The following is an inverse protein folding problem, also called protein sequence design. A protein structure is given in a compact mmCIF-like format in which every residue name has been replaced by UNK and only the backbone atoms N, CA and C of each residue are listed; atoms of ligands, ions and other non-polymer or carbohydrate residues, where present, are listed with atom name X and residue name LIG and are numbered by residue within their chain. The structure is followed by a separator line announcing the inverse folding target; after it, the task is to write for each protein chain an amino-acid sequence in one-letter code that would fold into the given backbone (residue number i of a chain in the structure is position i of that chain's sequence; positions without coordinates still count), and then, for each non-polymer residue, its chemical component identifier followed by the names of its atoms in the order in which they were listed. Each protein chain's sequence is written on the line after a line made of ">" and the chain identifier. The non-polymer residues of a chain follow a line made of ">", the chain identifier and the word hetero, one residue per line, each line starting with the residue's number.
data_IF_495498422224
#
_entry.id   IF_495498422224
#
_cell.length_a   1.000
_cell.length_b   1.000
_cell.length_c   1.000
_cell.angle_alpha   90.00
_cell.angle_beta   90.00
_cell.angle_gamma   90.00
#
_symmetry.space_group_name_H-M   'P 1'
#
loop_
_entity.id
_entity.type
_entity.pdbx_description
1 polymer ?
#
# COMPACT_ATOMS: atom_id res chain seq x y z
N UNK A 1 -39.05 7.41 33.44
CA UNK A 1 -38.55 8.66 32.00
C UNK A 1 -37.24 9.13 32.85
N UNK A 2 -36.32 8.21 33.16
CA UNK A 2 -34.65 8.48 34.11
C UNK A 2 -33.86 7.24 33.64
N UNK A 3 -33.93 6.86 32.36
CA UNK A 3 -32.61 6.02 31.60
C UNK A 3 -32.11 6.59 30.61
N UNK A 4 -32.82 7.01 29.94
CA UNK A 4 -32.18 7.80 28.63
C UNK A 4 -31.31 8.85 28.96
N UNK A 5 -30.78 9.91 30.13
CA UNK A 5 -29.79 10.73 30.54
C UNK A 5 -28.72 9.85 30.86
N UNK A 6 -28.28 9.05 31.12
CA UNK A 6 -27.40 8.04 32.28
C UNK A 6 -26.56 7.91 30.95
N UNK A 7 -27.08 7.76 29.47
CA UNK A 7 -26.10 6.54 28.47
C UNK A 7 -25.66 7.90 27.44
N UNK A 8 -26.00 9.06 27.55
CA UNK A 8 -25.49 10.25 26.95
C UNK A 8 -24.46 10.56 27.33
N UNK A 9 -23.98 10.56 28.90
CA UNK A 9 -22.97 11.46 29.29
C UNK A 9 -21.88 9.36 29.47
N UNK A 10 -21.83 8.88 29.22
CA UNK A 10 -21.04 7.93 28.79
C UNK A 10 -20.28 7.97 27.60
N UNK A 11 -20.94 8.02 26.32
CA UNK A 11 -20.38 8.72 25.09
C UNK A 11 -19.66 9.95 24.68
N UNK A 12 -19.63 10.79 25.82
CA UNK A 12 -18.89 12.22 25.98
C UNK A 12 -17.72 12.05 26.58
N UNK A 13 -17.20 11.09 27.35
CA UNK A 13 -16.15 10.41 28.25
C UNK A 13 -15.23 10.07 27.55
N UNK A 14 -14.90 9.97 26.53
CA UNK A 14 -14.22 9.04 25.52
C UNK A 14 -13.85 9.81 24.48
N UNK A 15 -14.18 11.23 24.06
CA UNK A 15 -13.03 11.95 23.64
C UNK A 15 -11.96 12.62 24.64
N UNK A 16 -10.88 11.52 24.38
CA UNK A 16 -9.46 12.67 25.19
C UNK A 16 -9.47 14.15 24.71
N UNK A 17 -9.09 14.96 25.40
CA UNK A 17 -9.23 16.50 25.20
C UNK A 17 -7.74 16.47 24.61
N UNK A 18 -7.52 16.85 23.10
CA UNK A 18 -6.26 16.74 23.02
C UNK A 18 -6.11 18.02 23.26
N UNK A 19 -5.40 18.92 24.21
CA UNK A 19 -4.75 19.55 25.30
C UNK A 19 -4.04 20.19 23.53
N UNK A 20 -4.17 21.58 23.90
CA UNK A 20 -3.22 22.41 22.70
C UNK A 20 -1.97 22.43 23.31
N UNK A 21 -0.98 21.72 22.51
CA UNK A 21 0.18 20.98 22.68
C UNK A 21 1.10 22.34 22.05
N UNK A 22 1.73 22.92 23.00
CA UNK A 22 2.29 24.33 22.83
C UNK A 22 3.55 24.23 21.51
N UNK A 23 3.37 25.18 20.73
CA UNK A 23 4.84 25.50 19.68
C UNK A 23 5.73 24.50 19.10
N UNK A 24 5.43 23.09 19.23
CA UNK A 24 6.33 22.51 18.58
C UNK A 24 6.76 22.68 17.67
N UNK A 25 8.44 22.98 17.49
CA UNK A 25 9.08 23.25 16.27
C UNK A 25 9.65 21.80 15.60
N UNK A 26 8.66 21.40 14.64
CA UNK A 26 9.22 20.00 13.84
C UNK A 26 11.20 20.00 13.61
N UNK A 27 11.56 19.02 13.58
CA UNK A 27 12.67 19.00 13.50
C UNK A 27 13.27 18.84 11.97
N UNK A 28 13.74 20.36 11.64
CA UNK A 28 14.26 20.46 10.21
C UNK A 28 14.74 19.00 9.50
N UNK A 29 14.43 19.02 8.38
CA UNK A 29 15.05 17.61 6.72
C UNK A 29 15.93 18.68 6.31
N UNK A 30 16.74 17.90 5.84
CA UNK A 30 17.97 18.15 4.29
C UNK A 30 16.87 18.17 3.74
N UNK A 31 16.14 18.14 3.07
CA UNK A 31 15.30 18.21 2.34
C UNK A 31 14.19 19.29 2.41
N UNK A 32 14.37 20.35 1.37
CA UNK A 32 13.68 22.07 1.09
C UNK A 32 12.30 21.59 1.12
N UNK A 33 11.86 20.51 0.37
CA UNK A 33 10.45 20.60 -0.02
C UNK A 33 9.39 19.81 1.20
N UNK A 34 9.79 18.63 1.78
CA UNK A 34 9.28 18.52 2.91
C UNK A 34 9.77 19.33 4.56
N UNK A 35 10.81 20.16 4.63
CA UNK A 35 10.77 20.83 5.44
C UNK A 35 9.46 22.35 5.16
N UNK A 36 9.62 22.23 3.77
CA UNK A 36 8.33 23.11 3.33
C UNK A 36 6.95 22.97 4.02
N UNK A 37 6.85 21.23 3.32
CA UNK A 37 5.71 21.00 4.12
C UNK A 37 5.35 20.88 5.55
N UNK A 38 6.18 20.12 5.59
CA UNK A 38 6.14 20.32 7.81
C UNK A 38 5.78 21.45 8.33
N UNK A 39 6.53 22.64 7.90
CA UNK A 39 6.45 23.62 8.83
C UNK A 39 4.72 24.60 8.20
N UNK A 40 4.32 23.92 6.96
CA UNK A 40 3.07 24.42 6.29
C UNK A 40 2.09 23.52 7.31
N UNK A 41 2.22 22.23 7.31
CA UNK A 41 1.63 21.82 8.19
C UNK A 41 0.98 21.83 9.48
N UNK A 42 1.95 22.42 10.21
CA UNK A 42 2.20 22.95 11.50
C UNK A 42 1.18 24.52 11.27
N UNK A 43 1.82 25.06 11.00
CA UNK A 43 1.42 26.45 10.60
C UNK A 43 -0.51 26.27 10.41
N UNK A 44 -1.25 25.26 9.87
CA UNK A 44 -2.39 24.93 9.19
C UNK A 44 -3.35 24.42 10.27
N UNK A 45 -2.23 24.03 11.75
CA UNK A 45 -3.11 23.40 12.63
C UNK A 45 -2.96 21.97 12.89
N UNK A 46 -1.52 21.28 11.90
CA UNK A 46 -1.68 19.87 12.12
C UNK A 46 -0.55 19.61 13.39
N UNK A 47 -0.41 18.34 14.05
CA UNK A 47 0.37 18.10 14.70
C UNK A 47 1.03 17.19 14.11
N UNK A 48 2.15 17.02 14.26
CA UNK A 48 3.73 16.41 13.93
C UNK A 48 4.37 16.19 15.30
N UNK A 49 4.68 14.87 15.51
CA UNK A 49 5.07 14.81 16.86
C UNK A 49 6.71 15.05 16.67
N UNK A 50 7.14 15.55 18.12
CA UNK A 50 8.17 16.41 17.92
C UNK A 50 9.49 15.69 18.19
N UNK A 51 9.30 14.23 18.42
CA UNK A 51 10.11 12.64 18.66
C UNK A 51 9.80 11.75 17.21
N UNK A 52 9.58 12.58 16.16
CA UNK A 52 10.15 12.16 14.75
C UNK A 52 9.89 13.19 13.65
N UNK A 53 10.81 12.48 12.83
CA UNK A 53 11.38 13.33 12.08
C UNK A 53 11.58 12.59 10.76
N UNK A 54 11.13 12.86 9.05
CA UNK A 54 10.97 12.90 8.04
C UNK A 54 12.90 12.35 7.20
N UNK A 55 13.24 11.21 7.42
CA UNK A 55 14.27 11.12 6.57
C UNK A 55 14.61 10.17 5.61
N UNK A 56 15.47 10.59 4.63
CA UNK A 56 15.81 9.52 3.56
C UNK A 56 16.14 7.77 4.32
N UNK A 57 15.67 6.96 4.21
CA UNK A 57 16.08 5.65 4.33
C UNK A 57 17.31 5.48 4.59
N UNK A 58 18.28 5.57 3.39
CA UNK A 58 19.91 5.95 2.81
C UNK A 58 20.04 7.03 2.78
N UNK A 59 20.57 8.14 3.62
CA UNK A 59 20.74 9.31 3.84
C UNK A 59 21.84 9.67 2.56
N UNK A 60 23.12 8.72 1.76
CA UNK A 60 23.57 8.58 1.13
C UNK A 60 23.04 8.91 -0.52
N UNK A 61 21.97 8.37 -0.33
CA UNK A 61 21.54 8.22 -1.72
C UNK A 61 20.43 8.96 -1.83
N UNK A 62 20.43 10.17 -2.68
CA UNK A 62 19.58 11.39 -3.06
C UNK A 62 17.85 10.38 -3.70
N UNK A 63 17.87 9.16 -3.88
CA UNK A 63 16.94 8.71 -4.66
C UNK A 63 16.31 7.61 -3.27
N UNK A 64 17.22 7.55 -2.62
CA UNK A 64 16.23 6.73 -1.37
C UNK A 64 14.93 7.00 -1.10
N UNK A 65 13.63 6.55 -0.47
CA UNK A 65 12.50 6.69 -0.40
C UNK A 65 12.70 7.56 1.42
N UNK A 66 11.97 8.41 1.32
CA UNK A 66 11.56 9.15 2.83
C UNK A 66 11.22 7.60 3.52
N UNK A 67 11.40 7.74 4.73
CA UNK A 67 10.74 7.44 6.15
C UNK A 67 10.59 8.46 7.56
N UNK A 68 9.61 7.70 8.38
CA UNK A 68 9.59 8.54 9.52
C UNK A 68 10.35 7.32 10.30
N UNK A 69 11.39 8.59 11.18
CA UNK A 69 12.55 7.95 11.88
C UNK A 69 11.53 8.41 13.59
N UNK A 70 12.03 7.62 14.76
CA UNK A 70 11.78 8.23 15.73
C UNK A 70 13.14 8.48 16.36
N UNK A 71 13.40 10.19 16.71
CA UNK A 71 14.45 10.47 17.15
C UNK A 71 14.94 10.16 18.48
N UNK A 72 13.95 10.22 19.14
CA UNK A 72 13.98 9.64 20.58
C UNK A 72 12.39 8.72 20.86
N UNK A 73 12.67 8.15 22.01
CA UNK A 73 11.74 7.12 22.67
C UNK A 73 10.33 7.43 22.76
N UNK A 74 9.45 6.37 21.97
CA UNK A 74 8.15 6.56 21.97
C UNK A 74 7.29 5.59 22.48
N UNK A 75 6.55 5.87 23.21
CA UNK A 75 5.87 5.22 24.25
C UNK A 75 4.55 4.60 23.47
N UNK A 76 4.18 3.59 24.01
CA UNK A 76 2.72 3.16 23.32
C UNK A 76 1.40 4.24 23.12
N UNK A 77 0.66 4.19 22.28
CA UNK A 77 -0.38 4.71 22.16
C UNK A 77 0.13 6.30 22.04
N UNK A 78 1.29 6.78 21.57
CA UNK A 78 1.89 8.07 21.46
C UNK A 78 1.36 8.58 20.33
N UNK A 79 0.37 9.85 20.36
CA UNK A 79 0.30 10.32 18.68
C UNK A 79 1.07 10.90 17.79
N UNK A 80 1.43 10.49 16.80
CA UNK A 80 2.44 10.47 15.75
C UNK A 80 1.88 11.66 14.91
N UNK A 81 1.05 11.76 14.58
CA UNK A 81 0.32 12.55 13.79
C UNK A 81 -0.94 13.03 13.64
N UNK A 82 -1.60 14.24 13.92
CA UNK A 82 -3.01 14.69 13.66
C UNK A 82 -3.21 15.60 12.38
N UNK A 83 -3.64 15.05 11.19
CA UNK A 83 -3.97 16.18 10.28
C UNK A 83 -5.58 16.48 10.35
N UNK A 84 -5.83 17.81 10.21
CA UNK A 84 -7.31 18.53 10.38
C UNK A 84 -7.70 17.86 9.20
N UNK A 85 -9.31 17.93 8.88
CA UNK A 85 -9.98 18.08 7.74
C UNK A 85 -9.81 18.53 6.83
N UNK A 86 -9.46 19.92 6.91
CA UNK A 86 -9.15 20.72 5.56
C UNK A 86 -8.52 21.07 4.78
N UNK A 87 -6.98 20.34 5.60
CA UNK A 87 -5.55 19.80 4.78
C UNK A 87 -5.51 18.32 3.91
N UNK A 88 -6.81 17.46 4.11
CA UNK A 88 -6.71 16.31 3.73
C UNK A 88 -7.56 16.53 2.40
N UNK A 89 -7.11 15.93 1.01
CA UNK A 89 -7.84 15.87 -0.02
C UNK A 89 -9.03 14.73 -0.22
N UNK A 90 -9.80 15.07 0.39
CA UNK A 90 -11.30 14.22 0.29
C UNK A 90 -12.30 14.06 -0.85
N UNK A 91 -12.71 13.07 -1.80
CA UNK A 91 -13.27 12.98 -2.17
C UNK A 91 -14.36 13.80 -2.05
N UNK A 92 -15.79 13.93 -2.96
CA UNK A 92 -16.61 14.86 -3.20
C UNK A 92 -17.69 14.20 -2.57
N UNK A 93 -18.48 12.69 -2.65
CA UNK A 93 -18.81 12.07 -2.11
C UNK A 93 -18.40 10.90 -1.24
N UNK A 94 -19.00 10.91 -0.21
CA UNK A 94 -18.58 9.84 0.74
C UNK A 94 -19.47 8.07 -0.01
N UNK A 95 -18.91 7.74 -0.66
CA UNK A 95 -18.80 6.76 -1.43
C UNK A 95 -17.61 5.70 -1.73
N UNK A 96 -17.57 4.71 -0.98
CA UNK A 96 -16.35 3.74 -0.22
C UNK A 96 -15.99 3.16 -1.96
N UNK A 97 -17.09 3.21 -3.05
CA UNK A 97 -17.42 1.87 -4.28
C UNK A 97 -16.58 2.88 -5.22
N UNK A 98 -16.72 4.06 -5.48
CA UNK A 98 -16.44 4.77 -6.47
C UNK A 98 -15.84 6.39 -6.94
N UNK A 99 -14.74 7.00 -6.19
CA UNK A 99 -14.80 7.96 -5.99
C UNK A 99 -12.98 8.46 -6.28
N UNK A 100 -12.38 7.84 -6.04
CA UNK A 100 -10.38 8.28 -6.61
C UNK A 100 -11.10 9.55 -7.40
N UNK A 101 -11.98 9.51 -8.49
CA UNK A 101 -11.71 10.44 -9.77
C UNK A 101 -11.65 11.75 -8.89
N UNK A 102 -12.60 12.12 -8.27
CA UNK A 102 -12.78 13.30 -7.87
C UNK A 102 -11.41 14.27 -6.47
N UNK A 103 -11.11 12.91 -5.99
CA UNK A 103 -9.62 13.31 -5.49
C UNK A 103 -8.78 13.40 -6.32
N UNK A 104 -8.31 12.86 -7.68
CA UNK A 104 -7.43 12.82 -8.40
C UNK A 104 -7.82 14.35 -9.36
N UNK A 105 -8.68 14.60 -9.56
CA UNK A 105 -9.16 15.77 -10.19
C UNK A 105 -8.44 17.17 -9.20
N UNK A 106 -8.57 16.96 -7.86
CA UNK A 106 -8.10 17.72 -6.80
C UNK A 106 -6.78 18.10 -6.57
N UNK A 107 -6.49 17.09 -6.61
CA UNK A 107 -4.50 16.83 -6.83
C UNK A 107 -4.15 17.30 -7.86
N UNK A 108 -4.52 17.50 -8.88
CA UNK A 108 -4.03 17.75 -10.11
C UNK A 108 -4.65 19.36 -10.47
N UNK A 109 -5.42 19.98 -9.90
CA UNK A 109 -6.10 21.63 -9.78
C UNK A 109 -5.39 22.06 -8.81
N UNK A 110 -4.53 20.85 -7.77
CA UNK A 110 -3.53 21.78 -6.68
C UNK A 110 -1.88 21.90 -7.45
N UNK A 111 -1.54 21.00 -8.61
CA UNK A 111 -0.61 20.83 -9.16
C UNK A 111 -0.54 22.06 -9.90
N UNK A 112 -1.55 22.21 -10.67
CA UNK A 112 -1.33 23.35 -11.72
C UNK A 112 -1.50 24.63 -11.77
N UNK A 113 -2.22 24.77 -10.43
CA UNK A 113 -2.34 26.06 -9.90
C UNK A 113 -1.20 26.95 -10.33
N UNK A 114 -1.90 28.60 -10.23
CA UNK A 114 -0.67 29.57 -10.53
C UNK A 114 0.94 29.54 -9.28
N UNK A 115 0.10 28.96 -7.94
CA UNK A 115 0.81 28.84 -6.28
C UNK A 115 0.74 27.98 -6.03
N UNK A 116 1.28 26.80 -6.37
CA UNK A 116 0.94 25.55 -5.97
C UNK A 116 1.53 25.90 -4.25
N UNK A 117 0.59 24.93 -3.08
CA UNK A 117 0.98 24.89 -1.90
C UNK A 117 1.98 24.13 -1.50
N UNK A 118 2.71 23.90 -0.71
CA UNK A 118 3.68 23.16 -0.16
C UNK A 118 3.95 21.33 -0.67
N UNK A 119 2.20 21.53 -0.21
CA UNK A 119 1.77 20.06 -0.80
C UNK A 119 2.06 19.46 -1.77
N UNK A 120 1.44 20.71 -3.18
CA UNK A 120 1.38 20.28 -4.03
C UNK A 120 2.75 20.29 -4.85
N UNK A 121 3.87 21.08 -4.36
CA UNK A 121 5.08 20.94 -4.42
C UNK A 121 5.52 19.57 -4.36
N UNK A 122 5.46 19.48 -3.40
CA UNK A 122 5.74 18.02 -2.90
C UNK A 122 5.42 17.12 -3.86
N UNK A 123 4.24 16.88 -3.74
CA UNK A 123 3.51 15.54 -4.85
C UNK A 123 4.18 15.34 -6.01
N UNK A 124 4.07 17.08 -7.00
CA UNK A 124 5.08 17.50 -7.72
C UNK A 124 6.03 16.75 -7.99
N UNK A 125 7.01 16.72 -6.82
CA UNK A 125 8.31 16.40 -7.15
C UNK A 125 8.73 14.87 -6.55
N UNK A 126 7.38 14.26 -6.74
CA UNK A 126 7.64 12.73 -6.55
C UNK A 126 8.24 12.05 -8.05
N UNK A 127 8.59 10.82 -7.38
CA UNK A 127 9.11 10.17 -9.21
C UNK A 127 7.96 9.90 -10.12
N UNK A 128 7.94 9.68 -11.03
CA UNK A 128 7.06 9.50 -11.89
C UNK A 128 6.53 8.25 -12.90
N UNK A 129 5.80 7.61 -12.51
CA UNK A 129 5.34 6.44 -13.48
C UNK A 129 6.56 4.76 -12.91
N UNK A 130 6.39 5.44 -11.05
CA UNK A 130 7.05 4.39 -10.58
C UNK A 130 6.43 2.85 -10.60
N UNK A 131 4.58 3.35 -10.28
CA UNK A 131 4.38 1.76 -10.25
C UNK A 131 3.91 1.24 -11.67
N UNK A 132 3.49 0.07 -11.61
CA UNK A 132 3.56 -1.06 -13.07
C UNK A 132 2.67 -0.58 -13.54
N UNK A 133 1.39 0.12 -13.09
CA UNK A 133 -0.29 0.50 -14.24
C UNK A 133 0.22 1.44 -14.73
N UNK A 134 1.14 2.50 -14.51
CA UNK A 134 1.62 3.66 -15.19
C UNK A 134 3.19 3.84 -16.01
N UNK A 135 3.96 2.30 -15.76
CA UNK A 135 4.50 2.24 -17.11
C UNK A 135 4.30 2.58 -18.26
N UNK A 136 5.96 2.58 -18.81
CA UNK A 136 5.75 2.37 -20.31
C UNK A 136 5.20 1.22 -20.80
N UNK A 137 4.70 1.71 -22.45
CA UNK A 137 3.77 0.01 -23.01
C UNK A 137 5.26 -0.72 -23.20
N UNK A 138 6.31 -0.70 -23.26
CA UNK A 138 7.18 -1.41 -23.51
C UNK A 138 7.51 -2.14 -21.92
N UNK A 139 7.53 -1.22 -20.89
CA UNK A 139 7.66 -1.95 -19.56
C UNK A 139 6.44 -2.71 -19.53
N UNK A 140 5.17 -2.46 -19.49
CA UNK A 140 3.60 -3.28 -19.14
C UNK A 140 3.73 -4.55 -20.13
N UNK A 141 4.26 -4.64 -21.48
CA UNK A 141 4.03 -5.56 -22.03
C UNK A 141 5.18 -6.73 -21.65
N UNK A 142 6.62 -6.31 -21.10
CA UNK A 142 7.60 -7.09 -20.95
C UNK A 142 6.89 -7.98 -19.13
N UNK A 143 6.44 -7.17 -18.53
CA UNK A 143 5.54 -7.74 -17.31
C UNK A 143 4.50 -8.50 -17.57
N UNK A 144 3.86 -8.24 -19.04
CA UNK A 144 2.59 -9.32 -19.27
C UNK A 144 2.92 -10.85 -19.70
N UNK A 145 4.06 -10.61 -20.74
CA UNK A 145 5.19 -11.67 -21.11
C UNK A 145 5.99 -12.27 -19.89
N UNK A 146 6.42 -11.66 -18.78
CA UNK A 146 6.52 -12.60 -17.94
C UNK A 146 5.48 -13.23 -16.79
N UNK A 147 4.56 -12.64 -16.54
CA UNK A 147 3.33 -12.99 -15.70
C UNK A 147 2.46 -14.48 -16.68
N UNK A 148 2.34 -13.56 -18.09
CA UNK A 148 1.29 -14.63 -18.93
C UNK A 148 0.17 -14.59 -18.76
N UNK A 149 -0.10 -14.13 -18.17
CA UNK A 149 -1.58 -13.77 -17.32
C UNK A 149 -2.27 -15.35 -16.57
N UNK A 150 -1.10 -16.00 -16.18
CA UNK A 150 -1.70 -16.85 -15.59
C UNK A 150 -1.02 -16.24 -13.70
N UNK A 151 0.50 -16.11 -13.41
CA UNK A 151 1.02 -15.28 -13.01
C UNK A 151 0.43 -13.81 -12.14
N UNK A 152 0.88 -13.42 -10.78
CA UNK A 152 0.11 -12.23 -10.82
C UNK A 152 1.22 -11.43 -10.64
N UNK A 153 1.38 -9.96 -10.91
CA UNK A 153 -0.19 -8.97 -11.03
C UNK A 153 -0.84 -9.51 -12.41
N UNK A 154 -2.47 -9.35 -12.05
CA UNK A 154 -3.21 -9.71 -12.90
C UNK A 154 -3.51 -8.22 -13.17
N UNK A 155 -4.06 -8.24 -14.73
CA UNK A 155 -4.79 -6.58 -14.63
C UNK A 155 -4.04 -5.11 -14.79
N UNK A 156 -2.65 -5.00 -15.14
CA UNK A 156 -1.89 -4.21 -15.08
C UNK A 156 -2.69 -3.03 -15.67
N UNK A 157 -3.45 -2.76 -16.69
CA UNK A 157 -4.11 -1.78 -17.46
C UNK A 157 -5.08 -1.40 -17.00
N UNK A 158 -5.90 -1.92 -16.06
CA UNK A 158 -7.46 -2.12 -15.71
C UNK A 158 -7.69 -0.41 -14.75
N UNK A 159 -6.21 0.27 -14.19
CA UNK A 159 -6.33 1.42 -14.37
C UNK A 159 -6.11 2.59 -15.08
N UNK A 160 -5.26 2.54 -16.42
CA UNK A 160 -5.61 3.28 -17.35
C UNK A 160 -6.92 2.86 -18.30
N UNK A 161 -7.51 2.00 -17.91
CA UNK A 161 -9.26 1.56 -18.59
C UNK A 161 -9.74 2.64 -18.06
N UNK A 162 -9.78 2.48 -16.61
CA UNK A 162 -10.82 3.00 -15.59
C UNK A 162 -10.32 4.86 -15.74
N UNK A 163 -9.62 5.25 -15.89
CA UNK A 163 -9.08 6.63 -15.92
C UNK A 163 -9.58 7.03 -18.05
N UNK A 164 -9.52 5.97 -18.60
CA UNK A 164 -9.90 6.57 -20.41
C UNK A 164 -11.23 6.77 -20.43
N UNK A 165 -12.02 5.49 -19.88
CA UNK A 165 -13.44 4.82 -20.83
C UNK A 165 -14.28 5.61 -19.54
N UNK A 166 -14.23 5.65 -17.74
CA UNK A 166 -14.99 6.36 -16.76
C UNK A 166 -15.30 7.51 -16.28
N UNK A 167 -13.83 7.85 -16.72
CA UNK A 167 -13.87 9.33 -16.37
C UNK A 167 -13.57 10.03 -17.16
N UNK A 168 -13.28 9.61 -18.63
CA UNK A 168 -12.92 10.65 -19.66
C UNK A 168 -12.47 11.44 -19.94
N UNK A 169 -11.12 11.47 -18.79
CA UNK A 169 -9.99 12.18 -18.60
C UNK A 169 -8.62 12.08 -19.42
N UNK A 170 -8.04 12.94 -19.90
CA UNK A 170 -7.06 13.30 -21.04
C UNK A 170 -5.54 11.91 -20.53
N UNK A 171 -5.52 11.43 -20.53
CA UNK A 171 -4.44 10.56 -20.45
C UNK A 171 -3.26 10.76 -21.45
N UNK A 172 -3.22 11.96 -21.88
CA UNK A 172 -2.22 12.31 -22.36
C UNK A 172 -1.71 13.60 -21.80
N UNK A 173 -2.19 13.89 -20.71
CA UNK A 173 -1.52 14.96 -19.75
C UNK A 173 -0.80 14.23 -18.58
N UNK A 174 0.54 14.08 -18.85
CA UNK A 174 1.60 13.60 -17.99
C UNK A 174 1.45 14.24 -16.18
N UNK A 175 0.75 15.19 -16.50
CA UNK A 175 0.54 16.07 -14.47
C UNK A 175 -0.90 14.89 -13.92
N UNK A 176 -1.98 14.93 -14.90
CA UNK A 176 -3.03 14.67 -14.86
C UNK A 176 -2.72 12.99 -14.56
N UNK A 177 -1.95 12.35 -15.55
CA UNK A 177 -1.34 11.52 -15.29
C UNK A 177 -0.20 10.84 -13.58
N UNK A 178 0.38 11.84 -13.56
CA UNK A 178 0.69 11.98 -12.35
C UNK A 178 -0.15 12.00 -10.84
N UNK A 179 -0.80 12.72 -11.35
CA UNK A 179 -2.03 13.00 -10.02
C UNK A 179 -3.00 11.52 -10.04
N UNK A 180 -3.17 10.80 -11.20
CA UNK A 180 -4.15 9.66 -10.50
C UNK A 180 -3.01 8.85 -10.10
N UNK A 181 -1.75 8.82 -10.10
CA UNK A 181 -0.30 7.81 -9.58
C UNK A 181 -0.01 8.31 -8.06
N UNK A 182 0.07 9.57 -7.87
CA UNK A 182 -0.23 10.11 -6.05
C UNK A 182 -1.38 9.45 -5.53
N UNK A 183 -2.69 9.84 -6.24
CA UNK A 183 -3.52 8.93 -5.68
C UNK A 183 -4.06 7.57 -4.91
N UNK A 184 -3.96 7.02 -6.53
CA UNK A 184 -3.66 5.30 -6.42
C UNK A 184 -2.55 4.82 -5.41
N UNK A 185 -1.60 5.27 -5.40
CA UNK A 185 -0.48 4.83 -4.67
C UNK A 185 -0.18 5.41 -3.50
N UNK A 186 -1.01 6.38 -2.93
CA UNK A 186 -0.54 7.01 -1.98
C UNK A 186 -1.81 7.62 -0.65
N UNK A 187 -2.68 6.87 -1.37
CA UNK A 187 -4.30 7.49 -0.88
C UNK A 187 -4.08 6.57 0.19
N UNK A 188 -5.26 6.87 1.17
CA UNK A 188 -5.49 6.02 2.42
C UNK A 188 -6.91 5.86 1.82
N UNK A 189 -7.39 4.81 1.06
CA UNK A 189 -8.31 4.60 0.41
C UNK A 189 -8.30 5.73 -1.00
N UNK A 190 -9.51 6.47 -0.40
CA UNK A 190 -9.94 7.82 -1.63
C UNK A 190 -9.41 8.98 -0.82
N UNK A 191 -8.80 8.97 0.55
CA UNK A 191 -8.39 10.27 1.32
C UNK A 191 -7.03 10.51 1.03
N UNK A 192 -6.50 11.20 0.16
CA UNK A 192 -4.70 11.75 0.07
C UNK A 192 -4.33 12.44 1.61
N UNK A 193 -3.88 11.82 2.31
CA UNK A 193 -2.97 12.72 3.40
C UNK A 193 -1.63 12.99 3.54
N UNK A 194 -1.37 14.13 3.82
CA UNK A 194 -0.64 14.49 4.10
C UNK A 194 0.07 13.75 5.05
N UNK A 195 1.71 13.92 5.06
CA UNK A 195 2.39 13.01 6.25
C UNK A 195 2.65 11.81 5.95
N UNK A 196 0.75 10.81 6.30
CA UNK A 196 0.61 9.63 6.05
C UNK A 196 1.48 9.15 5.27
N UNK A 197 0.98 9.57 3.75
CA UNK A 197 2.07 9.28 2.16
C UNK A 197 3.71 8.88 2.77
N UNK A 198 4.46 9.07 4.18
CA UNK A 198 5.97 9.44 3.79
C UNK A 198 5.92 8.54 4.82
N UNK A 199 5.00 7.70 5.82
CA UNK A 199 5.11 6.23 6.16
C UNK A 199 5.26 5.06 5.04
N UNK A 200 6.54 4.19 5.49
CA UNK A 200 6.82 3.19 4.69
C UNK A 200 5.86 2.10 5.16
N UNK A 201 5.66 0.55 4.17
CA UNK A 201 5.59 -0.64 4.11
C UNK A 201 6.15 -1.49 5.34
N UNK A 202 5.67 -2.51 6.40
CA UNK A 202 6.39 -3.43 6.24
C UNK A 202 5.50 -4.09 7.48
N UNK A 203 5.34 -5.62 6.43
CA UNK A 203 4.49 -6.46 7.63
C UNK A 203 4.45 -7.00 8.51
N UNK A 204 6.15 -7.38 9.12
CA UNK A 204 6.81 -7.75 10.12
C UNK A 204 7.28 -6.91 11.04
N UNK A 205 7.14 -5.29 10.90
CA UNK A 205 8.10 -4.13 11.70
C UNK A 205 6.51 -3.21 12.05
N UNK A 206 5.15 -3.66 11.83
CA UNK A 206 4.39 -2.55 11.75
C UNK A 206 4.56 -2.33 13.69
N UNK A 207 4.33 -1.08 13.53
CA UNK A 207 4.28 -0.23 14.89
C UNK A 207 3.68 0.82 14.67
N UNK A 208 2.97 1.48 14.20
CA UNK A 208 2.00 2.13 13.55
C UNK A 208 0.36 1.67 13.60
N UNK A 209 -0.39 3.02 13.78
CA UNK A 209 -2.16 2.48 13.64
C UNK A 209 -2.46 4.19 13.45
N UNK A 210 -3.43 3.53 12.01
CA UNK A 210 -4.37 5.26 12.13
C UNK A 210 -5.67 4.42 12.98
N UNK A 211 -6.15 5.68 13.43
CA UNK A 211 -7.05 5.59 14.49
C UNK A 211 -9.13 5.77 13.45
N UNK A 212 -8.69 6.36 12.57
CA UNK A 212 -9.99 6.44 11.20
C UNK A 212 -9.96 5.46 10.48
N UNK A 213 -11.11 4.47 10.69
CA UNK A 213 -11.19 3.38 9.84
C UNK A 213 -12.76 3.81 8.79
N UNK A 214 -12.11 4.07 7.50
CA UNK A 214 -13.61 4.33 6.73
C UNK A 214 -14.54 3.03 6.32
N UNK A 215 -14.47 2.33 6.84
CA UNK A 215 -15.80 0.96 6.79
C UNK A 215 -16.59 1.05 8.20
N UNK A 216 -16.17 1.46 9.18
CA UNK A 216 -16.79 1.74 9.76
C UNK A 216 -17.47 3.47 10.42
N UNK A 217 -18.70 4.03 10.64
CA UNK A 217 -19.32 4.57 10.59
C UNK A 217 -19.47 5.83 12.15
N UNK A 218 -18.31 4.91 12.65
CA UNK A 218 -17.87 5.58 14.36
C UNK A 218 -17.28 6.82 14.40
N UNK A 219 -16.47 7.26 13.27
CA UNK A 219 -15.55 7.89 13.20
C UNK A 219 -15.87 9.02 11.81
N UNK A 220 -16.73 10.06 11.84
CA UNK A 220 -16.32 11.21 10.60
C UNK A 220 -14.92 11.55 10.26
N UNK A 221 -14.30 11.33 9.52
CA UNK A 221 -12.89 11.91 9.17
C UNK A 221 -13.45 13.35 8.53
N UNK A 222 -14.67 14.01 8.26
CA UNK A 222 -14.87 15.65 8.15
C UNK A 222 -14.83 16.08 9.16
N UNK A 223 -14.89 15.74 10.25
CA UNK A 223 -14.95 16.35 11.75
C UNK A 223 -14.09 16.01 12.49
N UNK A 224 -13.39 14.99 12.51
CA UNK A 224 -12.11 14.10 13.65
C UNK A 224 -10.91 14.54 12.91
N UNK A 225 -10.60 14.85 11.39
CA UNK A 225 -9.32 14.58 10.70
C UNK A 225 -8.96 13.77 10.55
N UNK A 226 -6.94 13.38 10.86
CA UNK A 226 -6.89 11.81 10.20
C UNK A 226 -5.29 11.51 11.25
N UNK A 227 -5.48 10.52 12.58
CA UNK A 227 -4.50 10.69 13.26
C UNK A 227 -3.61 8.94 12.92
N UNK A 228 -2.66 9.32 13.26
CA UNK A 228 -1.71 8.07 13.22
C UNK A 228 -1.07 7.66 14.67
N UNK A 229 -1.51 6.96 15.35
CA UNK A 229 -0.34 6.44 16.56
C UNK A 229 0.26 5.56 16.98
N UNK A 230 1.24 4.95 17.64
CA UNK A 230 1.86 4.09 17.85
C UNK A 230 1.50 3.34 18.34
N UNK A 231 1.23 1.70 18.05
CA UNK A 231 0.98 0.56 18.62
C UNK A 231 1.75 -0.14 19.77
N UNK A 232 2.82 0.29 19.50
CA UNK A 232 3.81 -0.42 21.03
C UNK A 232 4.80 0.79 20.86
N UNK A 233 5.86 0.32 21.99
CA UNK A 233 7.06 1.17 22.22
C UNK A 233 7.74 1.27 21.37
N UNK A 234 8.17 2.48 20.87
CA UNK A 234 9.50 2.45 19.86
C UNK A 234 10.57 2.94 20.17
N UNK A 235 12.03 2.51 20.07
CA UNK A 235 13.42 2.84 20.02
C UNK A 235 13.60 4.03 19.58
N UNK A 236 14.90 5.18 20.10
CA UNK A 236 15.40 6.11 19.16
C UNK A 236 16.20 5.70 18.13
N UNK A 237 15.94 6.00 16.71
CA UNK A 237 16.58 5.40 15.64
C UNK A 237 15.52 4.33 14.66
N UNK A 238 14.87 3.96 15.66
CA UNK A 238 14.12 3.04 14.71
C UNK A 238 13.00 3.77 13.51
N UNK A 239 12.49 3.02 12.33
CA UNK A 239 11.70 3.56 11.33
C UNK A 239 10.34 3.43 11.72
N UNK A 240 9.44 4.43 11.60
CA UNK A 240 7.89 4.07 11.85
C UNK A 240 7.33 3.05 10.66
N UNK A 241 6.43 2.36 11.12
CA UNK A 241 5.62 1.39 9.37
C UNK A 241 4.33 1.05 10.22
N UNK A 242 3.77 1.24 8.92
CA UNK A 242 1.97 0.80 8.55
C UNK A 242 2.78 -0.76 7.62
N UNK A 243 1.00 -0.99 8.16
CA UNK A 243 0.85 -2.17 6.83
C UNK A 243 -0.20 -1.75 5.97
N UNK A 244 0.18 -2.17 4.64
CA UNK A 244 -0.88 -1.42 3.88
C UNK A 244 -1.96 -2.54 3.07
N UNK A 245 -1.73 -3.76 3.24
CA UNK A 245 -2.38 -4.89 3.34
C UNK A 245 -2.77 -5.93 4.71
N UNK A 246 -2.19 -5.44 5.64
CA UNK A 246 -2.07 -6.66 6.92
C UNK A 246 -2.24 -5.32 8.16
N UNK A 247 -2.36 -4.41 8.09
CA UNK A 247 -3.69 -3.09 8.73
C UNK A 247 -3.70 -3.37 9.67
N UNK A 248 -4.50 -2.96 11.18
CA UNK A 248 -5.63 -2.68 12.07
C UNK A 248 -7.12 -2.57 11.46
N UNK A 249 -6.89 -1.61 10.04
CA UNK A 249 -7.83 -1.31 9.06
C UNK A 249 -7.83 -2.36 7.60
N UNK A 250 -6.68 -2.63 7.44
CA UNK A 250 -7.26 -3.11 6.31
C UNK A 250 -7.44 -4.63 6.22
N UNK A 251 -8.65 -5.17 7.04
CA UNK A 251 -9.33 -6.22 7.15
C UNK A 251 -9.69 -6.74 5.65
N UNK A 252 -10.83 -6.08 5.18
CA UNK A 252 -10.92 -6.16 3.65
C UNK A 252 -9.89 -6.70 2.86
N UNK A 253 -8.83 -6.10 2.84
CA UNK A 253 -7.66 -6.31 1.74
C UNK A 253 -6.80 -7.80 2.40
N UNK A 254 -6.90 -8.04 3.45
CA UNK A 254 -6.17 -9.52 3.97
C UNK A 254 -6.19 -10.37 3.42
N UNK A 255 -7.12 -10.73 2.62
CA UNK A 255 -7.95 -12.12 2.17
C UNK A 255 -7.08 -12.10 0.36
N UNK A 256 -7.61 -10.95 -0.57
CA UNK A 256 -6.71 -10.49 -1.62
C UNK A 256 -5.67 -10.05 -2.11
N UNK A 257 -4.90 -9.38 -1.22
CA UNK A 257 -3.95 -8.42 -1.46
C UNK A 257 -2.38 -9.04 -0.58
N UNK A 258 -1.47 -9.09 -1.68
CA UNK A 258 0.23 -9.89 -1.15
C UNK A 258 1.04 -8.67 -1.81
N UNK A 259 1.88 -9.33 -2.30
CA UNK A 259 3.25 -8.88 -2.78
C UNK A 259 3.05 -8.51 -3.94
N UNK A 260 2.06 -9.24 -4.65
CA UNK A 260 2.03 -8.90 -6.32
C UNK A 260 1.35 -7.34 -6.52
N UNK A 261 0.37 -7.33 -5.56
CA UNK A 261 -0.85 -6.30 -4.82
C UNK A 261 -0.13 -4.77 -4.76
N UNK A 262 0.94 -5.04 -3.63
CA UNK A 262 1.51 -4.37 -3.31
C UNK A 262 2.79 -3.85 -4.59
N UNK A 263 3.17 -4.31 -4.99
CA UNK A 263 3.96 -3.84 -6.54
C UNK A 263 3.48 -3.18 -7.37
N UNK A 264 1.85 -3.72 -7.83
CA UNK A 264 1.04 -3.11 -8.53
C UNK A 264 0.84 -1.89 -7.61
N UNK A 265 0.32 -1.56 -6.97
CA UNK A 265 -0.32 -0.59 -6.74
C UNK A 265 0.99 0.28 -6.04
N UNK A 266 1.98 0.32 -5.26
CA UNK A 266 2.81 1.01 -4.67
C UNK A 266 4.12 1.01 -5.59
N UNK A 267 4.49 0.19 -6.51
CA UNK A 267 5.78 -0.11 -7.31
C UNK A 267 6.58 -0.16 -6.20
N UNK A 268 6.98 -0.95 -5.45
CA UNK A 268 7.80 -2.12 -5.09
C UNK A 268 7.71 -3.07 -4.35
N UNK A 269 8.45 -4.04 -4.32
CA UNK A 269 8.45 -5.56 -3.45
C UNK A 269 8.18 -5.25 -2.21
N UNK A 270 7.61 -6.43 -1.44
CA UNK A 270 7.58 -5.94 0.17
C UNK A 270 9.02 -6.41 0.75
N UNK A 271 9.85 -6.42 1.67
CA UNK A 271 10.45 -7.29 2.10
C UNK A 271 9.71 -8.38 3.04
N UNK A 272 10.26 -9.31 3.76
CA UNK A 272 9.72 -10.14 4.68
C UNK A 272 9.23 -9.60 5.82
N UNK A 273 8.18 -10.55 6.04
CA UNK A 273 7.09 -11.39 5.50
C UNK A 273 6.08 -10.90 4.28
N UNK A 274 6.34 -11.93 3.09
CA UNK A 274 5.76 -11.45 1.86
C UNK A 274 4.53 -12.74 1.72
N UNK A 275 3.45 -12.43 1.11
CA UNK A 275 2.52 -12.72 0.83
C UNK A 275 1.65 -12.83 -0.68
N UNK A 276 1.62 -14.24 -0.76
CA UNK A 276 1.92 -14.81 -2.49
C UNK A 276 0.25 -15.56 -2.56
N UNK A 277 -0.18 -15.19 -3.62
CA UNK A 277 -1.56 -15.25 -4.23
C UNK A 277 -1.72 -15.93 -5.50
N UNK A 278 -1.81 -17.24 -5.78
CA UNK A 278 -2.11 -17.52 -6.95
C UNK A 278 -3.44 -18.02 -7.59
N UNK A 279 -4.01 -17.01 -8.12
CA UNK A 279 -5.41 -17.14 -8.01
C UNK A 279 -5.86 -18.81 -9.00
N UNK A 280 -4.92 -19.21 -10.22
CA UNK A 280 -5.36 -20.39 -11.14
C UNK A 280 -4.75 -21.76 -10.44
N UNK A 281 -4.03 -21.09 -9.18
CA UNK A 281 -3.57 -22.14 -8.82
C UNK A 281 -4.46 -22.98 -7.21
N UNK A 282 -5.26 -22.09 -6.76
CA UNK A 282 -5.67 -21.86 -5.55
C UNK A 282 -4.60 -22.09 -4.65
N UNK A 283 -3.46 -21.47 -4.17
CA UNK A 283 -2.37 -21.24 -3.53
C UNK A 283 -2.31 -20.36 -2.92
N UNK A 284 -2.23 -20.01 -2.07
CA UNK A 284 -1.74 -19.02 -0.64
C UNK A 284 -0.87 -19.60 0.50
N UNK A 285 -0.16 -18.82 0.73
CA UNK A 285 1.11 -18.77 1.55
C UNK A 285 1.87 -17.27 1.92
N UNK A 286 2.05 -17.14 3.11
CA UNK A 286 2.85 -16.32 3.57
C UNK A 286 4.45 -17.13 3.48
N UNK A 287 5.62 -16.35 3.00
CA UNK A 287 7.11 -16.60 2.62
C UNK A 287 7.74 -15.72 3.59
N UNK A 288 8.55 -16.15 4.84
CA UNK A 288 9.09 -15.17 5.79
C UNK A 288 11.09 -15.93 6.16
N UNK A 289 11.29 -15.33 6.58
CA UNK A 289 12.64 -15.95 7.27
C UNK A 289 12.55 -16.37 8.65
N UNK A 290 12.40 -17.54 8.67
CA UNK A 290 12.97 -17.93 10.30
C UNK A 290 14.21 -17.62 10.69
N UNK A 291 13.44 -16.66 11.89
CA UNK A 291 14.76 -16.13 12.68
C UNK A 291 15.87 -17.04 12.87
N UNK A 292 16.16 -18.00 13.34
CA UNK A 292 17.40 -19.06 14.43
C UNK A 292 17.84 -19.59 12.80
N UNK A 293 17.33 -19.90 11.96
CA UNK A 293 18.36 -20.68 10.67
C UNK A 293 18.60 -19.15 9.73
N UNK A 294 17.91 -18.58 9.46
CA UNK A 294 17.98 -17.85 8.47
C UNK A 294 17.74 -18.78 6.58
N UNK A 295 16.60 -19.22 7.01
CA UNK A 295 16.16 -19.87 5.79
C UNK A 295 14.66 -19.40 5.58
N UNK A 296 14.52 -18.87 4.48
CA UNK A 296 12.86 -19.09 3.69
C UNK A 296 12.16 -19.91 3.99
N UNK A 297 10.63 -19.54 4.69
CA UNK A 297 9.73 -20.88 5.35
C UNK A 297 8.46 -19.87 4.80
N UNK A 298 7.95 -21.29 3.49
CA UNK A 298 6.50 -20.79 3.25
C UNK A 298 5.83 -21.37 4.43
N UNK A 299 4.22 -20.89 4.68
CA UNK A 299 3.58 -20.96 5.58
C UNK A 299 2.25 -20.77 4.73
N UNK A 300 2.09 -22.09 4.73
CA UNK A 300 0.60 -22.11 3.80
C UNK A 300 -0.90 -22.01 4.73
N UNK A 301 -1.67 -20.73 4.31
CA UNK A 301 -2.81 -20.27 4.36
C UNK A 301 -3.95 -21.19 4.25
N UNK A 302 -4.07 -22.10 2.93
CA UNK A 302 -5.02 -23.21 2.84
C UNK A 302 -3.97 -24.17 2.14
N UNK A 303 -4.82 -25.58 2.11
CA UNK A 303 -3.35 -26.60 2.15
C UNK A 303 -3.14 -26.99 0.49
N UNK A 304 -2.13 -26.95 0.48
CA UNK A 304 -2.08 -26.50 -1.45
C UNK A 304 -2.37 -28.19 -2.16
N UNK A 305 -2.49 -28.19 -3.31
CA UNK A 305 -3.26 -29.13 -4.21
C UNK A 305 -2.04 -29.71 -5.11
N UNK A 306 -2.15 -30.87 -5.55
CA UNK A 306 -1.31 -31.40 -6.29
C UNK A 306 -1.46 -30.90 -7.85
N UNK A 307 -2.55 -30.56 -7.91
CA UNK A 307 -2.78 -30.09 -9.13
C UNK A 307 -2.25 -28.30 -9.33
N UNK A 308 -2.41 -27.84 -8.48
CA UNK A 308 -1.85 -26.13 -8.11
C UNK A 308 -0.25 -26.25 -7.87
N UNK A 309 0.56 -27.24 -7.52
CA UNK A 309 2.00 -27.51 -6.77
C UNK A 309 2.09 -28.00 -8.34
N UNK A 310 1.66 -28.73 -9.63
CA UNK A 310 2.33 -29.06 -10.68
C UNK A 310 1.84 -27.84 -11.39
N UNK A 311 0.86 -27.01 -11.59
CA UNK A 311 0.89 -25.98 -12.63
C UNK A 311 2.05 -24.69 -11.81
N UNK A 312 2.39 -24.63 -10.83
CA UNK A 312 3.57 -23.76 -10.42
C UNK A 312 5.18 -24.20 -10.79
N UNK A 313 5.41 -25.25 -10.96
CA UNK A 313 6.00 -26.04 -11.57
C UNK A 313 6.33 -26.09 -13.08
N UNK A 314 4.99 -25.86 -13.73
CA UNK A 314 5.07 -25.49 -15.13
C UNK A 314 5.92 -23.86 -15.74
N UNK A 315 5.44 -22.99 -14.24
CA UNK A 315 4.93 -21.53 -14.48
C UNK A 315 6.31 -21.46 -14.19
N UNK A 316 7.05 -22.24 -13.40
CA UNK A 316 8.67 -21.79 -13.12
C UNK A 316 9.85 -22.21 -13.81
N UNK A 317 9.59 -23.19 -14.50
CA UNK A 317 10.30 -23.55 -15.75
C UNK A 317 9.74 -22.57 -16.88
N UNK A 318 8.54 -22.11 -17.09
CA UNK A 318 8.55 -20.57 -18.00
C UNK A 318 9.47 -19.71 -17.43
N UNK A 319 8.99 -19.63 -16.35
CA UNK A 319 9.49 -18.04 -16.02
C UNK A 319 11.37 -17.84 -16.09
N UNK A 320 12.30 -19.21 -15.59
CA UNK A 320 13.65 -19.83 -16.15
C UNK A 320 14.14 -19.41 -17.51
N UNK A 321 13.05 -19.98 -18.80
CA UNK A 321 13.34 -19.43 -19.77
C UNK A 321 12.84 -17.94 -20.22
N UNK A 322 12.11 -17.43 -19.78
CA UNK A 322 11.93 -15.92 -19.73
C UNK A 322 12.76 -14.70 -19.49
N UNK A 323 13.61 -15.66 -17.92
CA UNK A 323 14.68 -14.76 -17.86
C UNK A 323 15.87 -15.29 -18.46
N UNK A 324 16.41 -16.11 -19.14
CA UNK A 324 17.51 -16.68 -20.16
C UNK A 324 17.03 -15.63 -21.43
N UNK A 325 15.72 -15.65 -21.79
CA UNK A 325 15.63 -14.95 -23.07
C UNK A 325 15.49 -13.19 -22.85
N UNK A 326 15.86 -12.98 -21.47
CA UNK A 326 15.36 -11.66 -21.51
C UNK A 326 16.29 -10.54 -20.71
N UNK A 327 16.65 -11.43 -19.69
CA UNK A 327 17.57 -10.50 -18.59
C UNK A 327 19.08 -10.06 -18.71
N UNK A 328 19.60 -10.60 -20.19
CA UNK A 328 20.95 -10.14 -20.50
C UNK A 328 20.31 -9.26 -21.95
N UNK A 329 19.24 -8.31 -22.24
CA UNK A 329 18.75 -7.83 -23.11
C UNK A 329 19.71 -6.14 -23.02
N UNK A 330 19.63 -5.60 -23.80
CA UNK A 330 20.48 -3.89 -23.59
C UNK A 330 19.14 -3.37 -23.38
N UNK A 331 18.60 -2.60 -22.38
CA UNK A 331 17.14 -2.03 -22.07
C UNK A 331 17.59 -1.20 -23.13
N UNK A 332 18.34 -0.20 -23.87
CA UNK A 332 18.12 0.74 -24.90
C UNK A 332 16.96 -0.28 -26.49
N UNK A 333 17.55 -1.29 -26.55
CA UNK A 333 17.11 -1.85 -27.29
C UNK A 333 15.46 -1.99 -26.96
N UNK A 334 15.32 -2.04 -26.07
CA UNK A 334 13.31 -2.38 -26.18
C UNK A 334 13.12 -0.87 -25.57
N UNK A 335 13.23 -0.02 -25.49
CA UNK A 335 12.92 1.66 -25.06
C UNK A 335 12.45 1.55 -24.07
N UNK A 336 12.83 0.49 -22.77
CA UNK A 336 12.35 0.25 -21.04
C UNK A 336 13.10 1.76 -20.52
N UNK A 337 12.23 2.88 -19.80
CA UNK A 337 13.15 2.90 -18.32
C UNK A 337 13.81 2.10 -17.54
N UNK A 338 14.76 2.50 -17.20
CA UNK A 338 16.27 1.69 -16.43
C UNK A 338 15.31 1.43 -15.23
N UNK A 339 14.13 2.31 -14.71
CA UNK A 339 13.80 1.62 -12.93
C UNK A 339 12.88 1.08 -13.14
N UNK A 340 12.00 0.87 -14.49
CA UNK A 340 10.66 -0.26 -14.53
C UNK A 340 11.70 -1.48 -15.42
N UNK A 341 13.02 -1.58 -15.68
CA UNK A 341 13.89 -2.75 -15.66
C UNK A 341 14.26 -2.91 -14.45
N UNK A 342 14.79 -2.31 -13.86
CA UNK A 342 14.97 -3.29 -12.32
C UNK A 342 13.94 -3.35 -11.80
N UNK A 343 12.97 -2.87 -11.58
CA UNK A 343 11.96 -2.62 -10.57
C UNK A 343 11.23 -3.90 -10.97
N UNK A 344 11.19 -4.19 -12.64
CA UNK A 344 10.49 -5.35 -13.34
C UNK A 344 11.34 -7.13 -12.55
N UNK A 345 12.55 -6.80 -12.31
CA UNK A 345 13.67 -7.71 -12.30
C UNK A 345 13.73 -8.29 -10.65
N UNK A 346 13.30 -7.45 -9.74
CA UNK A 346 13.33 -7.32 -8.42
C UNK A 346 11.84 -7.80 -7.97
N UNK A 347 11.03 -7.80 -9.26
CA UNK A 347 10.07 -8.89 -8.62
C UNK A 347 9.82 -10.17 -9.56
N UNK A 348 10.32 -10.55 -10.65
CA UNK A 348 11.04 -11.47 -10.71
C UNK A 348 11.46 -11.97 -9.97
N UNK A 349 12.53 -11.67 -9.33
CA UNK A 349 13.31 -12.58 -8.47
C UNK A 349 12.67 -13.36 -7.47
N UNK A 350 11.80 -11.91 -6.63
CA UNK A 350 10.72 -12.39 -5.65
C UNK A 350 9.66 -13.33 -5.95
N UNK A 351 9.19 -13.45 -7.07
CA UNK A 351 8.11 -14.27 -7.57
C UNK A 351 8.85 -15.30 -7.99
N UNK A 352 9.82 -15.50 -8.47
CA UNK A 352 10.24 -16.88 -8.77
C UNK A 352 10.68 -17.78 -7.74
N UNK A 353 11.36 -16.58 -6.47
CA UNK A 353 11.93 -17.38 -5.49
C UNK A 353 10.56 -18.04 -4.39
N UNK A 354 9.33 -17.01 -4.43
CA UNK A 354 8.14 -18.04 -3.23
C UNK A 354 7.22 -18.96 -4.31
N UNK A 355 7.74 -19.18 -5.67
CA UNK A 355 7.47 -20.43 -6.67
C UNK A 355 8.08 -21.28 -6.10
N UNK A 356 9.05 -21.25 -5.98
CA UNK A 356 10.24 -21.93 -5.91
C UNK A 356 10.43 -22.63 -4.51
N UNK A 357 9.94 -21.82 -3.25
CA UNK A 357 9.83 -22.43 -2.04
C UNK A 357 8.16 -22.74 -1.76
N UNK A 358 7.28 -22.50 -2.38
CA UNK A 358 5.94 -22.91 -2.61
C UNK A 358 5.93 -24.60 -3.07
N UNK A 359 6.87 -24.90 -3.87
CA UNK A 359 7.30 -26.18 -4.93
C UNK A 359 8.04 -27.07 -4.24
N UNK A 360 9.12 -26.53 -3.49
CA UNK A 360 9.65 -27.49 -2.44
C UNK A 360 9.21 -27.60 -0.65
N UNK A 361 8.46 -27.10 -0.42
CA UNK A 361 7.49 -27.97 0.67
C UNK A 361 6.88 -28.69 0.61
N UNK A 362 7.29 -29.14 2.18
CA UNK A 362 6.59 -30.99 2.70
C UNK A 362 5.09 -30.36 3.03
N UNK A 363 4.47 -30.02 2.55
CA UNK A 363 3.35 -29.61 3.27
C UNK A 363 2.28 -30.58 2.47
N UNK A 364 1.38 -31.35 3.58
CA UNK A 364 1.03 -32.33 3.19
C UNK A 364 -0.54 -31.62 2.13
N UNK A 365 -0.32 -32.29 0.54
CA UNK A 365 -1.18 -32.07 -0.46
C UNK A 365 -2.38 -32.01 -0.08
N UNK A 366 -3.50 -31.30 -0.98
CA UNK A 366 -4.86 -32.09 -0.44
C UNK A 366 -5.63 -31.09 -1.98
N UNK A 367 -6.61 -32.09 -2.59
CA UNK A 367 -7.12 -31.59 -3.65
C UNK A 367 -8.44 -31.03 -3.24
N UNK A 368 -9.29 -31.08 -2.07
CA UNK A 368 -10.20 -30.72 -1.60
C UNK A 368 -10.76 -28.83 -1.77
N UNK A 369 -9.37 -28.08 -1.91
CA UNK A 369 -9.98 -27.24 -2.27
C UNK A 369 -10.50 -26.47 -3.84
N UNK A 370 -10.61 -27.98 -4.50
CA UNK A 370 -10.97 -27.47 -5.85
C UNK A 370 -12.20 -28.44 -5.71
N UNK A 371 -13.04 -28.25 -4.91
CA UNK A 371 -14.39 -28.78 -4.56
C UNK A 371 -14.66 -27.94 -3.82
N UNK A 372 -13.85 -26.57 -3.11
CA UNK A 372 -14.08 -25.48 -2.52
C UNK A 372 -15.48 -24.38 -3.17
N UNK A 373 -16.18 -23.45 -2.86
CA UNK A 373 -16.45 -22.69 -3.21
C UNK A 373 -15.00 -21.36 -4.07
N UNK A 374 -15.45 -20.93 -5.37
CA UNK A 374 -14.00 -19.99 -5.69
C UNK A 374 -13.45 -19.12 -5.10
N UNK A 375 -14.73 -18.19 -3.89
CA UNK A 375 -14.46 -17.51 -2.84
C UNK A 375 -13.56 -18.09 -1.56
N UNK A 376 -13.67 -19.31 -1.69
CA UNK A 376 -13.00 -20.00 0.08
C UNK A 376 -11.85 -19.96 0.05
N UNK A 377 -10.93 -20.22 -1.05
CA UNK A 377 -9.72 -20.90 -0.82
C UNK A 377 -8.74 -19.56 -0.73
N UNK A 378 -9.51 -18.40 -0.48
CA UNK A 378 -8.98 -16.74 -0.11
C UNK A 378 -8.82 -16.55 0.94
N UNK A 379 -9.88 -16.96 1.99
CA UNK A 379 -10.28 -16.84 3.09
C UNK A 379 -9.56 -17.30 4.21
N UNK A 380 -8.62 -16.56 5.00
CA UNK A 380 -7.48 -16.66 5.83
C UNK A 380 -8.21 -17.30 7.17
N UNK A 381 -9.61 -17.54 7.06
CA UNK A 381 -10.63 -18.20 7.90
C UNK A 381 -10.95 -17.06 8.98
N UNK A 382 -10.49 -15.59 9.00
CA UNK A 382 -11.39 -14.77 9.59
C UNK A 382 -12.71 -14.13 9.51
N UNK A 383 -12.79 -14.51 8.14
CA UNK A 383 -14.26 -14.20 7.55
C UNK A 383 -15.17 -14.70 8.24
N UNK A 384 -16.32 -14.27 8.36
CA UNK A 384 -17.74 -15.04 9.09
C UNK A 384 -18.40 -15.47 7.65
N UNK A 385 -19.21 -16.68 8.29
CA UNK A 385 -20.36 -16.96 6.70
C UNK A 385 -21.07 -15.90 6.50
N UNK A 386 -21.52 -14.86 7.41
CA UNK A 386 -22.89 -14.33 7.00
C UNK A 386 -21.88 -12.53 5.92
N UNK A 387 -20.29 -12.76 5.86
CA UNK A 387 -19.91 -11.34 5.81
C UNK A 387 -20.02 -12.22 3.70
N UNK A 388 -20.12 -13.29 3.29
CA UNK A 388 -20.16 -13.78 2.24
C UNK A 388 -21.18 -12.82 1.01
N UNK A 389 -21.68 -11.99 0.96
CA UNK A 389 -22.57 -11.30 -0.39
C UNK A 389 -21.54 -9.88 -0.59
N UNK A 390 -21.00 -9.43 0.32
CA UNK A 390 -19.58 -8.03 0.24
C UNK A 390 -18.81 -8.14 -0.23
N UNK A 391 -18.65 -9.85 -0.63
CA UNK A 391 -17.27 -9.90 -1.64
C UNK A 391 -17.38 -9.90 -3.14
N UNK A 392 -16.77 -8.95 -3.52
CA UNK A 392 -16.47 -8.33 -5.03
C UNK A 392 -15.12 -9.33 -5.57
N UNK A 393 -15.27 -10.81 -5.80
CA UNK A 393 -14.62 -11.73 -6.39
C UNK A 393 -14.62 -10.94 -7.73
N UNK A 394 -13.64 -10.15 -8.37
CA UNK A 394 -14.17 -9.77 -9.44
C UNK A 394 -13.92 -11.55 -10.67
N UNK A 395 -14.64 -11.19 -10.68
CA UNK A 395 -14.95 -12.97 -11.96
C UNK A 395 -14.02 -12.66 -12.55
N UNK A 396 -13.28 -13.23 -13.22
CA UNK A 396 -12.57 -14.05 -14.63
C UNK A 396 -13.26 -14.01 -15.36
N UNK A 397 -13.64 -12.77 -16.43
CA UNK A 397 -14.53 -13.03 -17.65
C UNK A 397 -14.08 -14.36 -18.37
#
# INVERSE_FOLDING_TARGET
>A
MNIFFKIAALISNGRRKVEPLSDAKSTPTDDVLVSDLLMWLCENGSHIHPKVAVKRIDENDPNSPFGLIAIADLDSDEVICHIPPHLIIMPDKYNVDDNDCSTIDRVYDMMIADKPNPWARYLLSQPRRFTPEFWSDAGKKMLSEMTSDKLPPQYINDTMDELDEDYGRDTNDEIYLHAAMMVKSRADYSFLVPFYDMTNHHNGKVNLKHEFNPFHDDINIKESGYTIATTKPVSSGDQLFLSYNQGNICQEYFDWFGTPEIFQAYGFVEDYPQRWLFDLARVKFDLDVDEESGKEVATFLVPPSQRGIDMLKQELVRLEEFSEKHRAADTADIHMPNHEWTLLWQYFDALHNAISRCVESNEPLSDEIWDAPHDWWVKDGTMKECDREEHYVRRSV
#
